data_IF_329078141499
#
_entry.id   IF_329078141499
#
_cell.length_a   1.000
_cell.length_b   1.000
_cell.length_c   1.000
_cell.angle_alpha   90.00
_cell.angle_beta   90.00
_cell.angle_gamma   90.00
#
_symmetry.space_group_name_H-M   'P 1'
#
loop_
_entity.id
_entity.type
_entity.pdbx_description
1 polymer ?
#
# COMPACT_ATOMS: atom_id res chain seq x y z
N UNK A 1 9.11 10.65 -17.94
CA UNK A 1 9.03 10.16 -16.30
C UNK A 1 7.76 9.49 -16.01
N UNK A 2 8.49 8.61 -15.49
CA UNK A 2 7.40 7.74 -14.95
C UNK A 2 6.84 8.33 -13.23
N UNK A 3 5.57 8.25 -13.38
CA UNK A 3 5.20 8.87 -12.84
C UNK A 3 5.23 7.84 -11.25
N UNK A 4 5.44 8.21 -9.86
CA UNK A 4 5.37 7.88 -8.65
C UNK A 4 3.93 6.89 -8.71
N UNK A 5 4.15 5.67 -8.18
CA UNK A 5 3.60 4.41 -7.97
C UNK A 5 2.15 5.17 -6.92
N UNK A 6 1.11 5.28 -6.75
CA UNK A 6 0.02 5.87 -5.83
C UNK A 6 -0.11 4.74 -5.03
N UNK A 7 -1.07 5.07 -3.62
CA UNK A 7 -1.36 3.71 -2.93
C UNK A 7 -2.60 3.09 -3.69
N UNK A 8 -3.56 3.74 -4.33
CA UNK A 8 -4.53 2.76 -5.35
C UNK A 8 -4.56 2.23 -6.35
N UNK A 9 -3.07 3.05 -7.32
CA UNK A 9 -2.57 2.01 -8.22
C UNK A 9 -2.18 0.58 -7.70
N UNK A 10 -1.34 0.77 -6.72
CA UNK A 10 -0.78 -0.41 -5.49
C UNK A 10 -1.41 -1.55 -5.37
N UNK A 11 -2.74 -0.94 -4.62
CA UNK A 11 -3.94 -1.33 -4.47
C UNK A 11 -4.58 -2.46 -5.17
N UNK A 12 -4.76 -1.86 -6.31
CA UNK A 12 -5.54 -2.30 -7.61
C UNK A 12 -4.80 -3.37 -7.96
N UNK A 13 -2.99 -3.26 -8.21
CA UNK A 13 -2.38 -4.33 -9.21
C UNK A 13 -2.23 -5.22 -7.52
N UNK A 14 -2.57 -5.04 -6.43
CA UNK A 14 -2.23 -6.11 -5.18
C UNK A 14 -3.37 -6.87 -5.49
N UNK A 15 -4.90 -6.66 -5.80
CA UNK A 15 -5.82 -7.34 -5.96
C UNK A 15 -6.18 -8.05 -7.09
N UNK A 16 -5.77 -7.35 -8.04
CA UNK A 16 -5.21 -8.28 -9.45
C UNK A 16 -5.10 -9.72 -9.11
N UNK A 17 -3.30 -9.13 -8.92
CA UNK A 17 -2.60 -10.58 -7.79
C UNK A 17 -3.14 -11.49 -7.12
N UNK A 18 -4.25 -11.16 -6.71
CA UNK A 18 -4.89 -11.75 -5.51
C UNK A 18 -5.89 -12.56 -6.13
N UNK A 19 -6.89 -12.23 -6.99
CA UNK A 19 -7.52 -12.76 -7.83
C UNK A 19 -7.03 -13.60 -9.07
N UNK A 20 -5.99 -13.48 -9.21
CA UNK A 20 -5.08 -14.16 -10.34
C UNK A 20 -4.39 -15.61 -9.36
N UNK A 21 -4.27 -15.31 -8.70
CA UNK A 21 -3.50 -16.41 -7.44
C UNK A 21 -4.84 -17.56 -6.66
N UNK A 22 -5.97 -16.74 -6.96
CA UNK A 22 -7.51 -17.79 -6.06
C UNK A 22 -8.33 -18.10 -7.24
N UNK A 23 -8.04 -17.63 -8.14
CA UNK A 23 -8.77 -18.05 -9.68
C UNK A 23 -7.72 -19.41 -10.34
N UNK A 24 -6.87 -19.95 -9.85
CA UNK A 24 -6.04 -20.93 -10.48
C UNK A 24 -5.25 -20.66 -11.54
N UNK A 25 -5.73 -19.13 -12.21
CA UNK A 25 -4.95 -18.89 -13.27
C UNK A 25 -3.41 -18.77 -13.67
N UNK A 26 -2.72 -18.95 -12.76
CA UNK A 26 -1.76 -18.59 -12.71
C UNK A 26 -0.69 -19.89 -12.59
N UNK A 27 0.44 -20.26 -13.31
CA UNK A 27 1.28 -21.25 -13.31
C UNK A 27 2.48 -21.41 -12.57
N UNK A 28 2.29 -22.89 -11.99
CA UNK A 28 3.74 -22.73 -10.66
C UNK A 28 5.21 -21.87 -10.99
N UNK A 29 5.55 -21.63 -12.47
CA UNK A 29 6.90 -20.65 -13.13
C UNK A 29 6.62 -19.00 -12.59
N UNK A 30 5.24 -18.64 -12.70
CA UNK A 30 5.05 -17.41 -12.36
C UNK A 30 4.58 -17.38 -10.88
N UNK A 31 4.00 -17.93 -10.00
CA UNK A 31 3.48 -17.73 -8.94
C UNK A 31 4.21 -17.41 -8.09
N UNK A 32 5.87 -17.88 -8.52
CA UNK A 32 7.16 -17.00 -7.22
C UNK A 32 7.33 -15.41 -7.28
N UNK A 33 6.95 -15.33 -8.64
CA UNK A 33 7.02 -13.71 -9.15
C UNK A 33 5.78 -13.08 -8.55
N UNK A 34 4.69 -13.59 -9.11
CA UNK A 34 3.24 -12.94 -8.42
C UNK A 34 3.34 -12.84 -6.95
N UNK A 35 4.06 -13.45 -5.78
CA UNK A 35 3.85 -13.50 -4.73
C UNK A 35 5.20 -12.22 -4.24
N UNK A 36 6.07 -12.60 -4.95
CA UNK A 36 7.01 -11.28 -4.92
C UNK A 36 6.75 -10.04 -4.59
N UNK A 37 5.91 -9.62 -5.96
CA UNK A 37 5.21 -8.76 -6.12
C UNK A 37 4.64 -7.97 -5.45
N UNK A 38 3.29 -9.11 -5.18
CA UNK A 38 2.35 -9.07 -3.82
C UNK A 38 3.25 -8.22 -2.50
N UNK A 39 4.28 -8.71 -2.31
CA UNK A 39 4.81 -8.72 -1.06
C UNK A 39 5.77 -6.99 -1.28
N UNK A 40 6.40 -6.88 -2.72
CA UNK A 40 6.94 -5.36 -2.26
C UNK A 40 5.36 -4.43 -2.30
N UNK A 41 4.11 -4.62 -2.99
CA UNK A 41 3.25 -3.62 -2.87
C UNK A 41 2.15 -3.58 -1.53
N UNK A 42 2.30 -4.53 -0.72
CA UNK A 42 1.77 -4.68 0.54
C UNK A 42 2.82 -3.91 1.19
N UNK A 43 3.69 -4.01 1.39
CA UNK A 43 5.45 -2.97 1.77
C UNK A 43 5.35 -1.96 1.35
N UNK A 44 4.92 -1.35 0.38
CA UNK A 44 4.78 -0.06 0.21
C UNK A 44 3.13 0.65 0.43
N UNK A 45 2.35 0.10 0.17
CA UNK A 45 1.28 0.46 0.80
C UNK A 45 1.05 0.21 2.77
N UNK A 46 1.54 -0.42 2.79
CA UNK A 46 1.76 -0.14 4.63
C UNK A 46 2.51 1.17 5.09
N UNK A 47 3.87 1.14 4.32
CA UNK A 47 4.60 2.50 4.19
C UNK A 47 3.96 3.73 3.89
N UNK A 48 3.04 3.55 2.93
CA UNK A 48 2.15 5.23 2.77
C UNK A 48 0.88 5.22 4.28
N UNK A 49 0.59 4.10 5.07
CA UNK A 49 -0.39 3.94 5.67
C UNK A 49 0.10 4.71 6.87
N UNK A 50 1.38 4.08 7.29
CA UNK A 50 2.36 4.91 8.52
C UNK A 50 2.31 5.94 8.21
N UNK A 51 2.90 6.42 6.78
CA UNK A 51 3.13 8.37 6.47
C UNK A 51 2.12 8.73 6.76
N UNK A 52 1.10 8.54 6.54
CA UNK A 52 -0.66 9.32 6.68
C UNK A 52 -0.82 9.45 7.90
N UNK A 53 -0.69 8.27 8.63
CA UNK A 53 -1.01 8.29 10.10
C UNK A 53 -0.43 9.04 11.21
N UNK A 54 1.03 8.92 10.46
CA UNK A 54 1.74 10.16 11.52
C UNK A 54 1.70 11.34 11.11
N UNK A 55 1.41 11.43 9.81
CA UNK A 55 0.95 13.04 9.82
C UNK A 55 -0.20 13.61 10.09
N UNK A 56 -1.60 12.54 9.98
CA UNK A 56 -2.37 12.95 10.88
C UNK A 56 -2.41 13.31 12.29
N UNK A 57 -1.75 12.21 13.16
CA UNK A 57 -1.53 12.32 14.57
C UNK A 57 -0.69 13.57 14.95
N UNK A 58 0.18 14.44 14.50
CA UNK A 58 1.12 15.43 14.51
C UNK A 58 -0.21 16.70 14.37
N UNK A 59 -0.67 16.41 13.43
CA UNK A 59 -2.00 17.55 12.90
C UNK A 59 -2.87 17.41 14.54
N UNK A 60 -3.48 16.33 14.83
CA UNK A 60 -4.20 16.53 15.81
C UNK A 60 -3.20 16.92 16.98
N UNK A 61 -2.36 16.66 17.17
CA UNK A 61 -1.47 17.24 18.50
C UNK A 61 -0.87 18.25 18.13
N UNK A 62 -1.08 19.58 16.93
CA UNK A 62 -0.67 20.72 16.99
C UNK A 62 -2.18 21.29 17.72
N UNK A 63 -3.32 20.90 17.21
CA UNK A 63 -4.57 21.12 17.16
C UNK A 63 -4.97 21.37 18.51
N UNK A 64 -4.24 20.05 19.37
CA UNK A 64 -4.84 20.12 21.32
C UNK A 64 -3.80 21.42 21.69
N UNK A 65 -2.65 21.45 21.59
CA UNK A 65 -1.65 22.95 21.89
C UNK A 65 -2.30 23.94 21.70
N UNK A 66 -2.43 24.06 20.66
CA UNK A 66 -3.46 25.53 19.80
C UNK A 66 -4.61 25.91 20.58
N UNK A 67 -5.80 25.13 20.92
CA UNK A 67 -6.61 25.24 21.96
C UNK A 67 -6.35 25.32 23.46
N UNK A 68 -5.22 25.04 24.11
CA UNK A 68 -4.79 25.68 25.58
C UNK A 68 -4.15 27.35 26.23
N UNK A 69 -4.43 27.88 24.90
CA UNK A 69 -3.80 29.41 25.22
C UNK A 69 -4.76 30.53 24.98
#
# INVERSE_FOLDING_TARGET
MEQPLSYEAAYAELQQIATAIEDETVSVDVLAEKVKRASELIAFCQGKLRATETEVNKIISQMERGSNG
#
